data_IF_673514728718
#
_entry.id   IF_673514728718
#
_cell.length_a   1.000
_cell.length_b   1.000
_cell.length_c   1.000
_cell.angle_alpha   90.00
_cell.angle_beta   90.00
_cell.angle_gamma   90.00
#
_symmetry.space_group_name_H-M   'P 1'
#
loop_
_entity.id
_entity.type
_entity.pdbx_description
1 polymer ?
#
# COMPACT_ATOMS: atom_id res chain seq x y z
N UNK A 1 5.64 12.85 -8.79
CA UNK A 1 5.07 12.86 -6.99
C UNK A 1 6.10 12.71 -5.78
N UNK A 2 6.07 13.44 -4.87
CA UNK A 2 7.10 13.31 -3.91
C UNK A 2 6.43 11.63 -2.87
N UNK A 3 7.47 11.45 -2.29
CA UNK A 3 7.14 10.04 -1.27
C UNK A 3 6.04 10.53 -0.06
N UNK A 4 5.60 11.69 0.10
CA UNK A 4 5.04 12.49 1.36
C UNK A 4 3.63 12.29 0.61
N UNK A 5 3.45 13.06 -0.88
CA UNK A 5 2.04 12.73 -1.43
C UNK A 5 1.76 11.44 -1.82
N UNK A 6 2.45 10.85 -2.15
CA UNK A 6 2.19 9.19 -2.46
C UNK A 6 2.03 8.91 -1.01
N UNK A 7 2.27 8.56 -0.23
CA UNK A 7 1.84 8.27 1.13
C UNK A 7 0.37 9.02 1.79
N UNK A 8 0.34 10.49 1.30
CA UNK A 8 -1.36 10.97 2.02
C UNK A 8 -1.89 10.25 0.67
N UNK A 9 -1.51 10.16 0.11
CA UNK A 9 -2.91 9.35 -1.16
C UNK A 9 -3.53 8.17 -0.87
N UNK A 10 -2.21 7.52 -0.26
CA UNK A 10 -2.81 6.01 0.61
C UNK A 10 -3.65 6.34 1.51
N UNK A 11 -2.70 6.69 2.38
CA UNK A 11 -3.43 6.51 3.33
C UNK A 11 -5.16 7.40 3.70
N UNK A 12 -5.37 8.40 2.80
CA UNK A 12 -6.43 9.13 2.66
C UNK A 12 -7.46 8.31 1.71
N UNK A 13 -6.90 7.50 0.74
CA UNK A 13 -7.36 6.38 0.04
C UNK A 13 -8.45 5.54 0.33
N UNK A 14 -7.35 4.99 1.70
CA UNK A 14 -8.24 3.65 2.24
C UNK A 14 -8.96 3.83 3.13
N UNK A 15 -9.88 5.50 3.53
CA UNK A 15 -10.42 5.81 4.25
C UNK A 15 -12.01 4.81 3.42
N UNK A 16 -12.12 5.28 2.12
CA UNK A 16 -12.85 4.60 1.47
C UNK A 16 -13.30 3.13 1.15
N UNK A 17 -12.40 2.37 1.79
CA UNK A 17 -12.97 0.83 2.28
C UNK A 17 -13.42 0.67 3.03
N UNK A 18 -14.31 -0.56 3.30
CA UNK A 18 -15.09 -0.98 4.77
C UNK A 18 -13.67 -0.98 5.82
N UNK A 19 -14.67 -0.50 7.13
CA UNK A 19 -13.70 -0.64 8.07
C UNK A 19 -13.90 -1.75 8.96
N UNK A 20 -14.38 -2.80 8.59
CA UNK A 20 -13.85 -4.33 9.29
C UNK A 20 -12.55 -4.68 8.67
N UNK A 21 -12.24 -4.29 7.54
CA UNK A 21 -11.16 -4.79 6.79
C UNK A 21 -9.56 -4.33 7.25
N UNK A 22 -9.05 -4.78 7.32
CA UNK A 22 -6.96 -4.70 8.02
C UNK A 22 -6.62 -3.53 7.43
N UNK A 23 -6.28 -2.32 8.30
CA UNK A 23 -5.31 -1.56 7.35
C UNK A 23 -4.54 -1.89 6.28
N UNK A 24 -3.62 -3.10 6.51
CA UNK A 24 -2.69 -3.46 5.85
C UNK A 24 -3.68 -4.08 4.45
N UNK A 25 -4.62 -4.63 4.23
CA UNK A 25 -5.56 -5.57 3.22
C UNK A 25 -5.57 -4.04 2.65
N UNK A 26 -6.40 -3.24 3.48
CA UNK A 26 -6.91 -2.07 2.12
C UNK A 26 -5.73 -0.92 1.59
N UNK A 27 -4.27 -1.32 2.43
CA UNK A 27 -3.34 0.02 1.34
C UNK A 27 -2.79 -0.88 0.16
N UNK A 28 -2.59 -2.62 0.13
CA UNK A 28 -2.49 -3.38 -1.14
C UNK A 28 -3.35 -3.37 -2.05
N UNK A 29 -4.90 -2.99 -1.30
CA UNK A 29 -5.98 -2.88 -2.44
C UNK A 29 -5.92 -1.59 -3.06
N UNK A 30 -5.64 -0.82 -2.18
CA UNK A 30 -5.42 1.06 -3.09
C UNK A 30 -4.62 0.69 -4.06
N UNK A 31 -3.17 0.77 -3.48
CA UNK A 31 -2.08 0.58 -4.43
C UNK A 31 -2.50 -0.46 -5.18
N UNK A 32 -2.67 -1.13 -5.48
CA UNK A 32 -3.12 -2.35 -6.27
C UNK A 32 -3.93 -1.84 -7.47
N UNK A 33 -5.44 -1.14 -7.58
CA UNK A 33 -6.49 -0.99 -7.92
C UNK A 33 -5.72 0.87 -8.30
N UNK A 34 -4.75 1.45 -8.20
CA UNK A 34 -4.43 2.45 -8.17
C UNK A 34 -3.34 2.88 -9.04
N UNK A 35 -1.99 2.07 -8.76
CA UNK A 35 -0.92 2.08 -9.14
C UNK A 35 -0.77 0.70 -9.74
N UNK A 36 -1.32 0.16 -9.37
CA UNK A 36 -0.59 -1.48 -10.31
C UNK A 36 0.76 -1.91 -10.12
N UNK A 37 1.26 -1.64 -8.63
CA UNK A 37 2.25 -2.33 -8.52
C UNK A 37 2.60 -2.93 -6.94
N UNK A 38 1.27 -3.28 -6.36
CA UNK A 38 1.60 -3.77 -4.87
C UNK A 38 1.59 -5.25 -5.10
N UNK A 39 1.55 -6.23 -6.02
CA UNK A 39 1.95 -7.42 -6.06
C UNK A 39 3.46 -7.94 -7.07
N UNK A 40 3.90 -6.73 -7.22
CA UNK A 40 5.20 -6.56 -8.02
C UNK A 40 6.56 -6.44 -6.20
N UNK A 41 5.69 -5.53 -5.64
CA UNK A 41 5.79 -5.26 -4.17
C UNK A 41 5.95 -6.55 -3.17
N UNK A 42 5.56 -7.03 -3.46
CA UNK A 42 4.61 -8.72 -2.62
C UNK A 42 5.63 -9.71 -3.20
N UNK A 43 5.15 -9.80 -4.44
CA UNK A 43 6.77 -11.00 -4.89
C UNK A 43 8.01 -10.97 -5.33
N UNK A 44 8.37 -9.54 -5.90
CA UNK A 44 9.81 -9.51 -6.46
C UNK A 44 10.42 -8.58 -5.04
N UNK A 45 9.84 -8.18 -3.88
CA UNK A 45 10.62 -7.45 -3.11
C UNK A 45 10.51 -8.39 -1.87
N UNK A 46 9.19 -9.30 -2.14
CA UNK A 46 8.71 -10.08 -0.45
C UNK A 46 8.48 -9.01 0.73
N UNK A 47 7.33 -8.47 0.21
CA UNK A 47 7.17 -7.34 1.40
C UNK A 47 5.53 -6.98 1.49
N UNK A 48 4.67 -8.00 2.42
CA UNK A 48 3.35 -8.10 2.22
C UNK A 48 2.69 -7.41 3.48
N UNK A 49 1.87 -6.73 3.23
CA UNK A 49 0.95 -5.97 4.23
C UNK A 49 -0.41 -6.31 4.54
N UNK A 50 -0.82 -7.42 3.70
CA UNK A 50 -2.03 -7.91 3.26
C UNK A 50 -2.15 -8.20 4.62
N UNK A 51 -1.33 -8.93 5.23
CA UNK A 51 -1.89 -9.61 6.66
C UNK A 51 -1.06 -9.14 7.55
N UNK A 52 -0.36 -7.75 7.59
CA UNK A 52 0.73 -7.45 8.57
C UNK A 52 0.89 -6.09 8.72
N UNK A 53 -0.02 -5.61 9.71
CA UNK A 53 -0.12 -4.33 9.44
C UNK A 53 1.31 -3.49 9.98
N UNK A 54 2.56 -4.41 10.45
CA UNK A 54 3.52 -3.76 10.70
C UNK A 54 4.32 -3.18 9.67
N UNK A 55 3.95 -4.09 8.46
CA UNK A 55 4.62 -3.64 7.61
C UNK A 55 4.22 -2.67 6.35
N UNK A 56 3.16 -1.87 6.67
CA UNK A 56 2.57 -1.05 6.09
C UNK A 56 3.55 -0.03 5.61
N UNK A 57 4.55 0.69 6.65
CA UNK A 57 5.48 1.65 5.89
C UNK A 57 6.24 1.29 5.00
N UNK A 58 7.02 0.07 5.25
CA UNK A 58 7.55 -0.77 4.43
C UNK A 58 6.87 -0.82 3.35
N UNK A 59 5.86 -1.69 2.51
CA UNK A 59 5.34 -1.54 1.82
C UNK A 59 4.90 -0.07 1.10
N UNK A 60 4.62 0.88 1.68
CA UNK A 60 4.22 2.49 0.71
C UNK A 60 5.53 2.36 0.11
N UNK A 61 6.77 2.56 1.17
CA UNK A 61 8.09 3.29 0.73
C UNK A 61 8.56 2.37 -0.82
N UNK A 62 8.31 0.83 -0.89
CA UNK A 62 8.81 0.32 -1.90
C UNK A 62 8.02 0.62 -3.06
N UNK A 63 6.76 0.06 -2.52
CA UNK A 63 6.01 0.36 -3.98
C UNK A 63 6.24 2.26 -4.48
N UNK A 64 6.60 2.92 -3.88
CA UNK A 64 6.87 4.22 -4.27
C UNK A 64 8.06 4.12 -5.08
N UNK A 65 9.09 3.38 -4.94
CA UNK A 65 10.11 3.33 -5.14
C UNK A 65 10.02 3.20 -6.98
N UNK A 66 9.04 2.11 -7.32
CA UNK A 66 8.42 1.27 -8.45
C UNK A 66 7.67 2.09 -9.23
N UNK A 67 7.26 3.75 -8.81
CA UNK A 67 6.44 4.49 -10.04
C UNK A 67 7.45 5.41 -10.75
#
# INVERSE_FOLDING_TARGET
MTYEEFREDVLNGIKAFPNNWRKGQKVFNYIDSKYHVARKVQFDYGVDCFYRNDLIDKFIETAYKLL
#
